data_IF_494716309829
#
_entry.id   IF_494716309829
#
_cell.length_a   1.000
_cell.length_b   1.000
_cell.length_c   1.000
_cell.angle_alpha   90.00
_cell.angle_beta   90.00
_cell.angle_gamma   90.00
#
_symmetry.space_group_name_H-M   'P 1'
#
loop_
_entity.id
_entity.type
_entity.pdbx_description
1 polymer ?
#
# COMPACT_ATOMS: atom_id res chain seq x y z
N UNK A 1 -1.26 -21.13 3.28
CA UNK A 1 -2.75 -20.00 3.04
C UNK A 1 -2.71 -19.68 4.45
N UNK A 2 -1.86 -18.42 5.04
CA UNK A 2 -1.74 -17.70 5.98
C UNK A 2 -0.70 -16.78 6.28
N UNK A 3 -0.86 -15.92 6.87
CA UNK A 3 -0.14 -14.79 6.45
C UNK A 3 -0.15 -13.44 5.54
N UNK A 4 -1.22 -13.05 5.79
CA UNK A 4 -1.41 -11.69 4.66
C UNK A 4 -2.03 -11.15 5.81
N UNK A 5 -1.78 -10.41 7.24
CA UNK A 5 -2.60 -10.19 8.00
C UNK A 5 -0.97 -9.20 8.88
N UNK A 6 -0.39 -8.05 8.17
CA UNK A 6 0.67 -7.27 9.03
C UNK A 6 0.17 -5.77 8.45
N UNK A 7 -0.43 -5.33 7.42
CA UNK A 7 -0.60 -4.02 7.66
C UNK A 7 -2.27 -3.19 8.27
N UNK A 8 -2.85 -4.02 9.21
CA UNK A 8 -3.61 -4.20 9.84
C UNK A 8 -3.28 -3.75 11.46
N UNK A 9 -2.17 -4.41 11.57
CA UNK A 9 -2.01 -4.51 13.19
C UNK A 9 -0.83 -2.97 13.39
N UNK A 10 -0.91 -1.83 12.68
CA UNK A 10 -0.15 -0.60 13.00
C UNK A 10 -1.54 0.56 13.45
N UNK A 11 -2.26 0.01 12.26
CA UNK A 11 -3.30 0.97 12.80
C UNK A 11 -4.51 0.87 13.96
N UNK A 12 -4.57 -0.82 14.41
CA UNK A 12 -5.38 -0.88 15.61
C UNK A 12 -4.93 -0.74 17.24
N UNK A 13 -3.89 -0.67 17.10
CA UNK A 13 -2.78 -0.36 18.38
C UNK A 13 -2.95 1.30 18.88
N UNK A 14 -3.26 2.12 17.81
CA UNK A 14 -3.48 3.44 18.29
C UNK A 14 -5.38 3.56 18.48
N UNK A 15 -5.46 2.68 17.96
CA UNK A 15 -7.28 3.27 18.42
C UNK A 15 -7.52 2.27 19.70
N UNK A 16 -7.32 1.60 20.39
CA UNK A 16 -7.45 0.57 21.48
C UNK A 16 -6.51 1.03 22.79
N UNK A 17 -5.17 1.47 23.05
CA UNK A 17 -5.05 2.45 24.09
C UNK A 17 -6.17 3.56 23.80
N UNK A 18 -7.49 3.54 24.91
CA UNK A 18 -8.55 4.11 25.44
C UNK A 18 -7.37 5.51 26.32
N UNK A 19 -6.86 6.25 26.11
CA UNK A 19 -6.58 7.49 26.52
C UNK A 19 -8.14 7.70 27.24
N UNK A 20 -8.49 7.70 28.66
CA UNK A 20 -9.68 8.40 29.00
C UNK A 20 -9.49 9.85 29.19
N UNK A 21 -9.68 10.62 28.11
CA UNK A 21 -9.97 11.87 28.30
C UNK A 21 -11.77 11.99 28.36
N UNK A 22 -11.88 12.55 29.96
CA UNK A 22 -12.58 12.56 30.73
C UNK A 22 -12.55 13.98 30.59
N UNK A 23 -13.30 14.68 30.15
CA UNK A 23 -14.20 16.24 30.49
C UNK A 23 -12.85 17.60 29.20
N UNK A 24 -13.64 18.39 28.77
CA UNK A 24 -15.14 19.17 28.65
C UNK A 24 -15.54 19.38 26.97
N UNK A 25 -16.78 19.29 26.93
CA UNK A 25 -17.46 19.79 25.26
C UNK A 25 -16.61 20.65 25.18
N UNK A 26 -16.21 20.52 23.64
CA UNK A 26 -18.25 20.59 22.52
C UNK A 26 -17.65 19.29 21.24
N UNK A 27 -18.78 18.85 20.86
CA UNK A 27 -19.39 18.28 20.07
C UNK A 27 -18.28 17.37 19.24
N UNK A 28 -17.22 16.44 19.80
CA UNK A 28 -16.87 15.49 18.84
C UNK A 28 -17.75 14.82 18.39
N UNK A 29 -18.19 14.37 17.49
CA UNK A 29 -19.41 14.00 16.61
C UNK A 29 -18.46 13.10 16.42
N UNK A 30 -18.40 12.04 17.53
CA UNK A 30 -17.83 10.40 17.46
C UNK A 30 -18.44 9.60 16.28
N UNK A 31 -20.06 9.40 16.11
CA UNK A 31 -20.44 9.37 15.08
C UNK A 31 -19.45 9.68 13.82
N UNK A 32 -19.48 10.69 13.34
CA UNK A 32 -18.83 11.32 12.60
C UNK A 32 -17.16 10.97 12.49
N UNK A 33 -16.57 11.10 13.14
CA UNK A 33 -15.20 10.40 13.23
C UNK A 33 -14.94 8.71 12.76
N UNK A 34 -16.28 8.02 13.58
CA UNK A 34 -16.34 6.74 13.21
C UNK A 34 -16.68 5.90 11.96
N UNK A 35 -17.69 6.93 11.04
CA UNK A 35 -17.85 6.89 9.92
C UNK A 35 -16.47 7.41 8.85
N UNK A 36 -16.38 8.29 8.93
CA UNK A 36 -14.56 8.34 8.06
C UNK A 36 -13.63 7.25 9.06
N UNK A 37 -14.00 6.95 9.66
CA UNK A 37 -12.53 5.53 9.94
C UNK A 37 -13.06 4.51 9.45
N UNK A 38 -13.81 4.03 9.28
CA UNK A 38 -14.98 2.90 8.11
C UNK A 38 -14.82 3.44 7.08
N UNK A 39 -15.16 4.49 6.40
CA UNK A 39 -14.80 4.55 4.61
C UNK A 39 -13.17 4.45 4.03
N UNK A 40 -11.94 5.21 5.24
CA UNK A 40 -10.81 4.88 5.03
C UNK A 40 -10.27 3.77 5.31
N UNK A 41 -11.01 2.36 6.50
CA UNK A 41 -10.95 1.05 6.33
C UNK A 41 -11.35 0.55 5.13
N UNK A 42 -12.05 1.07 4.57
CA UNK A 42 -12.80 -0.16 2.97
C UNK A 42 -11.62 0.53 2.21
N UNK A 43 -10.83 2.22 1.66
CA UNK A 43 -10.56 2.26 1.19
C UNK A 43 -8.98 1.47 1.40
N UNK A 44 -8.70 1.39 2.04
CA UNK A 44 -7.35 0.54 2.97
C UNK A 44 -7.31 -0.19 2.27
N UNK A 45 -9.01 -1.58 2.45
CA UNK A 45 -9.07 -2.51 2.10
C UNK A 45 -8.56 -2.71 0.65
N UNK A 46 -9.38 -1.80 -0.27
CA UNK A 46 -9.40 -2.04 -1.74
C UNK A 46 -8.05 -1.64 -2.46
N UNK A 47 -7.48 -0.72 -1.60
CA UNK A 47 -6.32 -0.44 -1.93
C UNK A 47 -4.89 -1.87 -1.96
N UNK A 48 -5.39 -2.43 -0.81
CA UNK A 48 -4.56 -3.55 -0.42
C UNK A 48 -5.04 -5.08 -1.18
N UNK A 49 -6.42 -5.37 -1.74
CA UNK A 49 -6.44 -6.02 -2.63
C UNK A 49 -6.23 -5.67 -4.04
N UNK A 50 -6.22 -4.48 -4.76
CA UNK A 50 -5.40 -4.19 -5.83
C UNK A 50 -4.16 -4.21 -5.78
N UNK A 51 -3.72 -4.04 -4.89
CA UNK A 51 -2.37 -4.25 -4.87
C UNK A 51 -1.62 -5.82 -4.70
N UNK A 52 -2.47 -6.66 -4.16
CA UNK A 52 -2.35 -7.78 -3.79
C UNK A 52 -2.45 -8.58 -4.71
N UNK A 53 -3.78 -8.13 -5.89
CA UNK A 53 -4.05 -9.13 -6.77
C UNK A 53 -3.21 -8.59 -8.26
N UNK A 54 -2.03 -7.42 -8.14
CA UNK A 54 -1.12 -6.82 -9.09
C UNK A 54 0.21 -7.66 -8.99
N UNK A 55 -0.05 -7.52 -7.73
CA UNK A 55 1.29 -8.23 -6.84
C UNK A 55 1.14 -10.02 -7.32
N UNK A 56 0.44 -10.50 -7.58
CA UNK A 56 -0.18 -12.24 -7.78
C UNK A 56 -0.13 -12.56 -8.75
N UNK A 57 -0.59 -11.48 -9.97
CA UNK A 57 -0.19 -11.81 -11.46
C UNK A 57 1.20 -11.13 -11.87
N UNK A 58 1.78 -10.51 -11.29
CA UNK A 58 3.33 -10.37 -11.58
C UNK A 58 4.07 -11.71 -11.14
N UNK A 59 3.64 -12.38 -9.40
CA UNK A 59 4.29 -13.46 -9.26
C UNK A 59 4.32 -15.32 -9.95
N UNK A 60 3.25 -14.67 -10.48
CA UNK A 60 2.87 -16.23 -11.97
C UNK A 60 4.31 -15.71 -12.55
N UNK A 61 4.72 -14.57 -12.90
CA UNK A 61 6.03 -14.60 -14.24
C UNK A 61 7.36 -15.07 -12.99
N UNK A 62 7.31 -14.78 -11.98
CA UNK A 62 8.55 -15.39 -11.02
C UNK A 62 9.58 -16.46 -11.42
N UNK A 63 8.15 -17.41 -12.02
CA UNK A 63 8.63 -18.72 -12.11
C UNK A 63 9.14 -19.11 -13.32
N UNK A 64 9.28 -17.79 -14.44
CA UNK A 64 9.48 -18.73 -15.75
C UNK A 64 10.79 -17.90 -15.88
N UNK A 65 11.33 -18.95 -17.14
CA UNK A 65 13.09 -18.90 -16.93
C UNK A 65 12.97 -17.78 -17.96
N UNK A 66 12.64 -17.10 -18.67
CA UNK A 66 12.78 -16.20 -19.54
C UNK A 66 11.03 -15.26 -19.73
N UNK A 67 11.57 -13.80 -19.71
CA UNK A 67 10.18 -13.43 -19.60
C UNK A 67 10.21 -12.59 -21.51
N UNK A 68 8.72 -13.02 -22.02
CA UNK A 68 8.62 -12.66 -23.17
C UNK A 68 8.12 -11.14 -23.61
N UNK A 69 7.84 -10.35 -24.51
CA UNK A 69 7.37 -9.47 -24.56
C UNK A 69 6.13 -9.29 -24.35
N UNK A 70 5.42 -10.02 -23.99
CA UNK A 70 4.07 -10.06 -23.30
C UNK A 70 3.76 -10.50 -22.10
N UNK A 71 5.03 -11.03 -21.59
CA UNK A 71 5.42 -10.48 -20.07
C UNK A 71 6.02 -9.38 -19.54
N UNK A 72 6.73 -8.81 -20.32
CA UNK A 72 6.93 -7.50 -20.27
C UNK A 72 5.84 -6.18 -20.19
N UNK A 73 4.86 -6.46 -21.28
CA UNK A 73 3.90 -5.82 -21.04
C UNK A 73 2.75 -5.70 -19.97
N UNK A 74 2.77 -7.14 -19.68
CA UNK A 74 2.32 -7.51 -18.33
C UNK A 74 2.87 -6.60 -17.02
N UNK A 75 3.79 -6.55 -17.05
CA UNK A 75 4.39 -6.42 -15.93
C UNK A 75 4.14 -4.52 -15.91
N UNK A 76 3.91 -3.91 -17.11
CA UNK A 76 3.98 -2.84 -17.13
C UNK A 76 2.64 -2.47 -16.55
N UNK A 77 1.18 -3.41 -17.58
CA UNK A 77 -0.01 -2.58 -16.56
C UNK A 77 0.09 -3.24 -15.14
N UNK A 78 0.62 -4.50 -14.69
CA UNK A 78 0.02 -4.83 -13.37
C UNK A 78 0.94 -3.26 -12.51
N UNK A 79 2.63 -3.02 -12.99
CA UNK A 79 2.77 -2.07 -12.01
C UNK A 79 1.91 -0.32 -12.00
N UNK A 80 1.17 -0.66 -13.51
CA UNK A 80 0.24 1.01 -13.42
C UNK A 80 -0.77 0.69 -12.74
N UNK A 81 -1.50 -0.22 -12.33
CA UNK A 81 -2.58 -0.44 -11.83
C UNK A 81 -2.06 -0.26 -10.01
N UNK A 82 -0.57 -0.89 -9.23
CA UNK A 82 -0.15 -0.25 -8.13
C UNK A 82 -0.32 1.18 -7.94
N UNK A 83 0.32 1.84 -9.38
CA UNK A 83 0.43 3.28 -9.08
C UNK A 83 -0.35 3.78 -9.01
N UNK A 84 -1.63 3.36 -9.62
CA UNK A 84 -3.11 4.15 -9.24
C UNK A 84 -3.76 4.07 -7.74
N UNK A 85 -3.56 2.82 -7.77
CA UNK A 85 -4.11 2.64 -6.45
C UNK A 85 -2.80 3.68 -5.07
N UNK A 86 -1.98 3.33 -5.25
CA UNK A 86 -1.01 4.39 -4.75
C UNK A 86 -1.32 5.61 -4.60
N UNK A 87 -1.73 6.61 -5.85
CA UNK A 87 -2.51 7.26 -5.87
C UNK A 87 -3.92 7.87 -5.26
N UNK A 88 -4.51 6.92 -5.47
CA UNK A 88 -6.07 6.85 -4.89
C UNK A 88 -5.83 7.06 -3.64
N UNK A 89 -5.25 6.51 -3.04
CA UNK A 89 -4.90 5.97 -1.53
C UNK A 89 -4.50 6.95 -0.89
N UNK A 90 -3.49 7.63 -1.70
CA UNK A 90 -2.84 9.07 -0.84
C UNK A 90 -3.96 10.62 -0.72
N UNK A 91 -4.72 10.26 -1.57
CA UNK A 91 -6.13 11.62 -1.33
C UNK A 91 -6.44 11.24 -1.15
N UNK A 92 -7.18 9.64 0.07
CA UNK A 92 -7.88 9.87 0.53
C UNK A 92 -7.82 11.06 1.86
N UNK A 93 -8.60 10.86 2.41
CA UNK A 93 -8.77 12.16 3.63
C UNK A 93 -9.28 11.15 4.93
N UNK A 94 -7.86 11.61 5.89
CA UNK A 94 -7.66 10.97 7.01
C UNK A 94 -7.93 11.68 8.38
N UNK A 95 -9.02 12.63 8.50
CA UNK A 95 -9.00 13.34 9.49
C UNK A 95 -8.66 12.90 10.72
N UNK A 96 -8.77 11.58 11.19
CA UNK A 96 -8.29 11.11 12.51
C UNK A 96 -6.41 10.78 12.85
N UNK A 97 -6.15 10.97 11.52
CA UNK A 97 -4.24 10.61 11.58
C UNK A 97 -3.91 12.02 11.97
N UNK A 98 -2.61 12.04 12.28
CA UNK A 98 -1.69 13.30 12.50
C UNK A 98 -1.19 13.90 11.24
N UNK A 99 -0.65 14.87 10.70
CA UNK A 99 -0.84 15.72 9.58
C UNK A 99 1.09 15.21 9.30
N UNK A 100 1.55 14.38 10.51
CA UNK A 100 3.10 14.36 10.92
C UNK A 100 3.36 12.51 10.39
N UNK A 101 2.03 11.77 11.11
CA UNK A 101 1.75 10.42 10.50
C UNK A 101 1.43 10.51 9.26
N UNK A 102 0.61 11.09 8.82
CA UNK A 102 0.25 11.18 7.11
C UNK A 102 1.36 11.24 6.39
N UNK A 103 2.17 12.10 6.48
CA UNK A 103 3.35 12.67 6.25
C UNK A 103 4.30 11.45 5.97
N UNK A 104 4.53 10.81 6.60
CA UNK A 104 5.48 9.57 7.23
C UNK A 104 5.29 9.04 6.29
N UNK A 105 3.88 8.31 6.17
CA UNK A 105 3.08 7.04 5.40
C UNK A 105 3.36 7.56 3.41
N UNK A 106 3.31 8.62 3.59
CA UNK A 106 3.07 9.15 2.01
C UNK A 106 4.37 9.20 1.61
N UNK A 107 5.42 9.79 2.44
CA UNK A 107 7.27 9.41 1.94
C UNK A 107 7.54 8.13 1.48
N UNK A 108 6.73 7.10 2.19
CA UNK A 108 8.00 5.53 2.28
C UNK A 108 6.43 5.21 0.91
N UNK A 109 5.18 5.66 1.15
CA UNK A 109 4.74 5.07 -0.16
C UNK A 109 5.74 6.00 -1.57
N UNK A 110 5.60 7.24 -1.65
CA UNK A 110 6.35 7.37 -2.82
C UNK A 110 8.07 6.57 -3.18
N UNK A 111 8.49 6.74 -1.92
CA UNK A 111 10.11 5.63 -2.27
C UNK A 111 9.54 4.38 -2.78
N UNK A 112 8.57 3.41 -2.86
CA UNK A 112 7.95 2.49 -2.88
C UNK A 112 7.23 3.20 -4.43
N UNK A 113 6.60 4.01 -4.77
CA UNK A 113 6.65 3.94 -6.33
C UNK A 113 7.64 4.65 -7.33
N UNK A 114 8.12 4.89 -6.92
CA UNK A 114 9.98 5.40 -7.58
C UNK A 114 10.62 3.97 -8.11
N UNK A 115 10.68 3.27 -7.26
CA UNK A 115 11.15 2.31 -7.39
C UNK A 115 10.61 1.07 -8.38
N UNK A 116 9.21 0.98 -8.17
CA UNK A 116 8.05 0.40 -8.97
C UNK A 116 8.07 1.34 -10.30
N UNK A 117 8.32 2.53 -10.96
CA UNK A 117 8.22 3.49 -12.08
C UNK A 117 9.69 3.02 -12.52
N UNK A 118 11.00 2.73 -11.89
CA UNK A 118 12.04 2.24 -12.36
C UNK A 118 11.60 0.83 -13.28
N UNK A 119 11.03 -0.30 -12.73
CA UNK A 119 10.82 -1.71 -12.97
C UNK A 119 10.36 -1.44 -14.08
N UNK A 120 8.92 -0.55 -14.01
CA UNK A 120 8.00 0.05 -15.51
C UNK A 120 8.96 0.47 -16.57
N UNK A 121 9.96 1.05 -16.38
CA UNK A 121 10.54 2.00 -17.61
C UNK A 121 11.12 0.78 -17.95
N UNK A 122 11.95 -0.08 -17.23
CA UNK A 122 12.52 -1.38 -17.95
C UNK A 122 11.47 -2.11 -18.72
N UNK A 123 10.59 -2.59 -18.35
CA UNK A 123 9.30 -3.50 -19.01
C UNK A 123 9.09 -2.78 -20.09
N UNK A 124 8.91 -1.91 -20.51
CA UNK A 124 8.89 -1.03 -21.35
C UNK A 124 9.32 -0.87 -22.39
N UNK A 125 10.71 -1.34 -21.95
CA UNK A 125 12.34 -1.30 -22.63
C UNK A 125 12.33 -2.90 -23.51
N UNK A 126 11.71 -3.99 -22.68
CA UNK A 126 11.97 -5.39 -23.03
C UNK A 126 12.82 -5.87 -21.75
N UNK A 127 13.03 -4.78 -20.77
CA UNK A 127 14.49 -5.56 -20.29
C UNK A 127 14.11 -5.63 -18.83
N UNK A 128 12.93 -5.48 -18.31
CA UNK A 128 12.71 -5.95 -17.11
C UNK A 128 13.10 -7.64 -16.76
N UNK A 129 13.50 -7.81 -15.64
CA UNK A 129 14.10 -9.16 -15.02
C UNK A 129 13.50 -9.81 -14.03
N UNK A 130 13.39 -11.26 -13.88
CA UNK A 130 13.21 -11.58 -12.62
C UNK A 130 13.82 -11.22 -10.85
N UNK A 131 14.64 -10.76 -11.38
CA UNK A 131 14.97 -10.00 -10.34
C UNK A 131 14.53 -8.57 -10.21
N UNK A 132 13.85 -7.78 -10.74
CA UNK A 132 12.84 -6.77 -10.83
C UNK A 132 11.73 -7.33 -10.16
N UNK A 133 11.12 -8.32 -10.60
CA UNK A 133 10.05 -8.69 -9.97
C UNK A 133 10.18 -9.34 -8.31
N UNK A 134 11.29 -10.25 -7.91
CA UNK A 134 11.91 -10.21 -6.97
C UNK A 134 11.62 -9.26 -5.72
N UNK A 135 12.00 -7.92 -6.76
CA UNK A 135 12.45 -6.63 -5.72
C UNK A 135 10.88 -5.85 -5.54
N UNK A 136 9.97 -6.29 -6.72
CA UNK A 136 8.47 -5.71 -6.60
C UNK A 136 8.03 -6.68 -5.30
N UNK A 137 7.86 -7.67 -5.00
CA UNK A 137 7.80 -8.87 -3.63
C UNK A 137 8.71 -8.11 -2.55
N UNK A 138 9.86 -7.74 -2.08
CA UNK A 138 10.66 -7.13 -1.33
C UNK A 138 9.95 -5.54 -0.94
N UNK A 139 9.95 -4.89 -1.74
CA UNK A 139 8.80 -3.58 -1.58
C UNK A 139 7.69 -3.52 -0.84
N UNK A 140 7.02 -4.41 -1.35
CA UNK A 140 5.72 -4.47 -1.27
C UNK A 140 5.04 -5.74 -0.20
N UNK A 141 6.39 -6.47 0.44
CA UNK A 141 6.23 -7.32 1.25
C UNK A 141 6.57 -6.32 3.33
N UNK A 142 6.96 -5.37 2.91
CA UNK A 142 7.27 -4.44 4.10
C UNK A 142 8.31 -4.76 4.98
N UNK A 143 9.44 -4.14 4.96
CA UNK A 143 10.44 -4.40 5.97
C UNK A 143 9.73 -3.79 7.60
N UNK A 144 9.55 -4.61 8.47
CA UNK A 144 9.26 -4.45 9.87
C UNK A 144 9.74 -2.65 10.21
N UNK A 145 8.65 -1.91 10.23
CA UNK A 145 8.96 -0.45 10.34
C UNK A 145 9.05 -0.73 11.78
N UNK A 146 10.07 -0.72 12.35
CA UNK A 146 10.45 -0.59 13.81
C UNK A 146 9.58 0.53 14.54
N UNK A 147 8.77 1.05 14.79
CA UNK A 147 8.37 2.34 15.59
C UNK A 147 8.79 1.86 16.80
N UNK A 148 9.67 2.95 17.25
CA UNK A 148 10.56 2.30 18.73
C UNK A 148 8.98 3.09 19.59
#
# INVERSE_FOLDING_TARGET
MKKLILLSAGLTAVLLTGCSFEKENPTFKLDEVTAQAEDFADKAEEFGDKVAEAKTELGKLADQRKLDDKDQENIVDQIAIMLEAFNDFKQEDAPFLTKTAKKIVIEEMNKVQVDLKKIQNKAEKGKATRADLEKIDELLSGKEIDIL
#
